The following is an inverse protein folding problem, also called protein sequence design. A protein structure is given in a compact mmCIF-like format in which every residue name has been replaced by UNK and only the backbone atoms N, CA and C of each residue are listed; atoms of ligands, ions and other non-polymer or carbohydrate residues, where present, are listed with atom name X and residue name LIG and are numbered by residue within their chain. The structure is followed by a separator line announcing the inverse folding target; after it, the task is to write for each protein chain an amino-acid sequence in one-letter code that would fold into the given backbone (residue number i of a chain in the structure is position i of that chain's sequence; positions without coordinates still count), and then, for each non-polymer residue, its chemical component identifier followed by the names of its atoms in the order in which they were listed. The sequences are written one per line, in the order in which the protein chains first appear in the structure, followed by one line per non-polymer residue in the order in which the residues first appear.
data_IF_664691276058
#
_entry.id   IF_664691276058
#
_cell.length_a   1.000
_cell.length_b   1.000
_cell.length_c   1.000
_cell.angle_alpha   90.00
_cell.angle_beta   90.00
_cell.angle_gamma   90.00
#
_symmetry.space_group_name_H-M   'P 1'
#
loop_
_entity.id
_entity.type
_entity.pdbx_description
1 polymer ?
#
# COMPACT_ATOMS: atom_id res chain seq x y z
N UNK A 1 23.64 -18.41 -28.99
CA UNK A 1 22.53 -17.88 -29.01
C UNK A 1 21.26 -18.52 -28.10
N UNK A 2 20.86 -19.00 -29.14
CA UNK A 2 19.77 -20.16 -28.44
C UNK A 2 20.19 -21.15 -27.23
N UNK A 3 21.35 -21.68 -27.09
CA UNK A 3 21.54 -22.64 -26.11
C UNK A 3 21.75 -21.52 -24.95
N UNK A 4 22.10 -20.08 -24.83
CA UNK A 4 22.22 -19.89 -23.74
C UNK A 4 21.46 -18.96 -23.35
N UNK A 5 20.07 -18.36 -24.00
CA UNK A 5 18.79 -18.57 -24.13
C UNK A 5 17.89 -19.73 -23.13
N UNK A 6 17.95 -20.58 -23.93
CA UNK A 6 17.32 -21.56 -23.21
C UNK A 6 18.13 -22.43 -21.74
N UNK A 7 19.35 -22.04 -21.71
CA UNK A 7 19.63 -22.36 -20.13
C UNK A 7 18.99 -21.20 -19.22
N UNK A 8 18.89 -20.01 -19.95
CA UNK A 8 18.51 -18.93 -19.00
C UNK A 8 16.91 -19.07 -18.49
N UNK A 9 16.04 -19.74 -19.35
CA UNK A 9 14.48 -19.81 -19.65
C UNK A 9 14.20 -21.02 -18.60
N UNK A 10 15.60 -22.25 -18.42
CA UNK A 10 15.52 -23.07 -17.80
C UNK A 10 15.88 -22.51 -16.44
N UNK A 11 16.97 -21.75 -15.80
CA UNK A 11 17.05 -21.51 -14.71
C UNK A 11 15.89 -20.94 -14.26
N UNK A 12 15.01 -19.39 -15.00
CA UNK A 12 13.91 -18.73 -14.64
C UNK A 12 13.09 -19.70 -14.55
N UNK A 13 12.97 -21.39 -15.03
CA UNK A 13 11.91 -22.34 -14.89
C UNK A 13 11.87 -22.44 -13.06
N UNK A 14 12.89 -23.16 -13.13
CA UNK A 14 13.50 -23.75 -11.77
C UNK A 14 13.18 -23.03 -10.81
N UNK A 15 13.70 -21.60 -10.99
CA UNK A 15 13.40 -20.51 -9.80
C UNK A 15 12.16 -20.40 -9.44
N UNK A 16 11.18 -19.76 -10.65
CA UNK A 16 9.77 -19.96 -10.43
C UNK A 16 8.94 -21.32 -9.59
N UNK A 17 9.01 -22.50 -9.88
CA UNK A 17 9.09 -23.94 -9.39
C UNK A 17 9.13 -23.51 -7.84
N UNK A 18 10.25 -23.29 -7.57
CA UNK A 18 10.68 -23.30 -6.39
C UNK A 18 10.21 -22.19 -5.10
N UNK A 19 10.10 -21.23 -6.30
CA UNK A 19 8.88 -20.26 -5.58
C UNK A 19 7.43 -20.49 -4.76
N UNK A 20 7.34 -21.26 -6.24
CA UNK A 20 5.30 -21.67 -5.95
C UNK A 20 5.18 -23.02 -5.19
N UNK A 21 6.61 -23.48 -4.98
CA UNK A 21 6.60 -24.66 -3.63
C UNK A 21 6.63 -24.27 -2.33
N UNK A 22 7.90 -22.70 -2.17
CA UNK A 22 7.48 -22.34 -0.76
C UNK A 22 6.19 -21.41 -0.52
N UNK A 23 5.64 -21.28 -1.75
CA UNK A 23 4.18 -20.41 -1.42
C UNK A 23 3.00 -21.72 -1.14
N UNK A 24 3.01 -22.80 -1.41
CA UNK A 24 2.25 -23.92 -1.56
C UNK A 24 2.37 -24.72 0.02
N UNK A 25 3.36 -24.67 0.31
CA UNK A 25 4.13 -25.19 1.44
C UNK A 25 3.20 -24.92 2.80
N UNK A 26 2.79 -26.05 4.02
CA UNK A 26 1.86 -25.48 4.60
C UNK A 26 2.42 -25.01 5.91
N UNK A 27 3.68 -25.15 6.48
CA UNK A 27 4.50 -24.75 7.08
C UNK A 27 5.06 -23.60 6.63
N UNK A 28 5.36 -23.28 5.46
CA UNK A 28 5.68 -22.07 5.36
C UNK A 28 4.76 -20.38 5.43
N UNK A 29 3.49 -21.08 4.55
CA UNK A 29 2.07 -20.52 5.23
C UNK A 29 1.56 -19.83 6.16
N UNK A 30 2.38 -20.65 7.25
CA UNK A 30 2.07 -20.10 8.69
C UNK A 30 3.05 -19.31 9.14
N UNK A 31 3.87 -19.09 8.77
CA UNK A 31 5.05 -17.86 9.11
C UNK A 31 4.85 -17.05 7.73
N UNK A 32 4.10 -16.80 7.00
CA UNK A 32 4.31 -16.04 5.70
C UNK A 32 3.49 -14.59 6.28
N UNK A 33 3.92 -13.90 7.36
CA UNK A 33 3.33 -12.84 7.63
C UNK A 33 4.18 -11.93 8.19
N UNK A 34 3.90 -10.35 8.47
CA UNK A 34 4.86 -9.62 8.83
C UNK A 34 3.89 -8.72 10.13
N UNK A 35 4.61 -8.70 11.13
CA UNK A 35 4.01 -7.57 12.14
C UNK A 35 4.19 -6.06 11.90
N UNK A 36 3.59 -5.68 12.40
CA UNK A 36 3.39 -3.79 12.67
C UNK A 36 4.73 -3.30 12.26
N UNK A 37 5.57 -3.78 13.55
CA UNK A 37 6.72 -3.38 13.85
C UNK A 37 8.19 -3.52 12.76
N UNK A 38 7.82 -5.11 12.15
CA UNK A 38 8.93 -5.44 10.86
C UNK A 38 8.61 -4.26 10.07
N UNK A 39 7.61 -3.63 9.83
CA UNK A 39 7.63 -2.59 9.09
C UNK A 39 7.84 -1.10 9.73
N UNK A 40 6.90 -0.60 10.59
CA UNK A 40 7.28 0.53 11.13
C UNK A 40 8.71 0.56 11.93
N UNK A 41 9.31 -0.22 12.06
CA UNK A 41 10.51 0.07 12.71
C UNK A 41 11.42 0.45 11.60
N UNK A 42 11.41 0.75 10.48
CA UNK A 42 12.25 0.61 9.12
C UNK A 42 12.81 1.91 8.99
N UNK A 43 14.02 2.75 9.32
CA UNK A 43 14.17 4.05 9.32
C UNK A 43 13.23 5.01 8.04
N UNK A 44 12.86 4.21 6.80
CA UNK A 44 11.94 4.68 5.87
C UNK A 44 11.50 5.18 6.06
N UNK A 45 10.48 4.60 6.80
CA UNK A 45 8.61 4.77 7.55
C UNK A 45 8.65 6.04 8.56
N UNK A 46 9.78 6.31 8.97
CA UNK A 46 9.45 7.24 10.25
C UNK A 46 8.71 8.12 9.98
N UNK A 47 7.74 8.61 10.67
CA UNK A 47 7.17 9.79 10.60
C UNK A 47 6.10 9.71 8.72
N UNK A 48 6.10 8.68 8.69
CA UNK A 48 4.88 8.44 7.69
C UNK A 48 3.72 8.03 8.02
N UNK A 49 2.73 8.14 7.10
CA UNK A 49 1.51 7.68 7.36
C UNK A 49 1.84 6.21 6.56
N UNK A 50 0.96 5.40 6.69
CA UNK A 50 1.59 4.13 6.35
C UNK A 50 0.23 3.24 5.97
N UNK A 51 -0.37 2.39 4.86
CA UNK A 51 -1.82 2.13 4.99
C UNK A 51 -0.91 0.27 4.25
N UNK A 52 -1.22 -0.31 4.91
CA UNK A 52 -1.55 -1.76 4.37
C UNK A 52 -2.80 -2.54 4.07
N UNK A 53 -2.40 -2.57 2.67
CA UNK A 53 -3.53 -2.82 1.38
C UNK A 53 -2.97 -4.69 1.22
N UNK A 54 -4.42 -5.37 1.45
CA UNK A 54 -4.56 -6.75 1.05
C UNK A 54 -5.81 -6.88 -0.03
N UNK A 55 -5.38 -7.48 -1.27
CA UNK A 55 -6.09 -7.37 -2.14
C UNK A 55 -6.43 -9.33 -2.91
N UNK A 56 -7.31 -9.78 -3.46
CA UNK A 56 -7.24 -10.67 -4.25
C UNK A 56 -6.59 -10.44 -5.38
N UNK A 57 -5.77 -11.81 -5.74
CA UNK A 57 -5.59 -11.38 -7.32
C UNK A 57 -6.11 -10.95 -8.02
N UNK A 58 -5.83 -10.57 -9.24
CA UNK A 58 -6.46 -9.85 -10.24
C UNK A 58 -7.12 -8.75 -9.74
N UNK A 59 -6.68 -8.02 -8.45
CA UNK A 59 -7.31 -6.56 -8.34
C UNK A 59 -6.33 -5.89 -9.52
N UNK A 60 -6.62 -4.52 -9.43
CA UNK A 60 -5.99 -3.36 -10.04
C UNK A 60 -5.96 -2.07 -9.44
N UNK A 61 -4.66 -0.97 -9.42
CA UNK A 61 -4.25 -0.25 -8.80
C UNK A 61 -4.49 0.62 -10.09
N UNK A 62 -4.96 2.11 -9.96
CA UNK A 62 -5.11 2.91 -10.41
C UNK A 62 -4.28 4.52 -9.89
N UNK A 63 -3.35 5.20 -10.52
CA UNK A 63 -3.13 6.33 -9.89
C UNK A 63 -3.19 7.39 -11.07
N UNK A 64 -4.55 8.00 -11.12
CA UNK A 64 -5.28 9.14 -11.85
C UNK A 64 -3.64 10.61 -11.82
N UNK A 65 -3.49 11.13 -12.97
CA UNK A 65 -2.80 12.51 -12.54
C UNK A 65 -3.17 13.58 -11.79
N UNK A 66 -2.93 13.91 -10.84
CA UNK A 66 -3.43 15.00 -9.54
C UNK A 66 -3.86 16.22 -10.71
N UNK A 67 -3.26 16.35 -11.86
CA UNK A 67 -4.02 17.68 -12.68
C UNK A 67 -5.07 17.67 -13.28
N UNK A 68 -5.41 15.84 -13.46
CA UNK A 68 -6.78 15.84 -14.62
C UNK A 68 -8.02 16.58 -14.23
N UNK A 69 -8.17 16.65 -13.17
CA UNK A 69 -9.96 16.70 -12.39
C UNK A 69 -9.95 18.72 -12.59
N UNK A 70 -10.16 19.32 -13.16
CA UNK A 70 -10.27 20.79 -13.24
C UNK A 70 -11.28 21.51 -12.05
N UNK A 71 -11.69 20.63 -11.32
CA UNK A 71 -12.69 21.12 -10.52
C UNK A 71 -12.28 21.49 -9.26
N UNK A 72 -11.67 21.90 -9.10
CA UNK A 72 -10.60 21.51 -7.89
C UNK A 72 -9.40 22.71 -8.37
N UNK A 73 -9.09 23.58 -7.35
CA UNK A 73 -7.97 24.68 -7.46
C UNK A 73 -6.77 23.99 -7.17
N UNK A 74 -6.62 22.96 -6.13
CA UNK A 74 -5.07 22.02 -5.60
C UNK A 74 -5.42 20.65 -6.46
N UNK A 75 -4.08 20.58 -6.47
CA UNK A 75 -3.64 19.00 -6.70
C UNK A 75 -4.24 18.25 -5.75
N UNK A 76 -5.07 17.31 -6.55
CA UNK A 76 -5.30 16.11 -5.84
C UNK A 76 -4.95 14.37 -6.27
N UNK A 77 -4.06 14.20 -4.99
CA UNK A 77 -3.51 12.99 -5.37
C UNK A 77 -4.74 11.41 -5.39
N UNK A 78 -5.04 10.58 -5.30
CA UNK A 78 -5.76 9.70 -5.91
C UNK A 78 -5.00 8.06 -6.20
N UNK A 79 -5.91 7.23 -5.31
CA UNK A 79 -5.27 5.92 -5.65
C UNK A 79 -6.32 5.32 -5.50
N UNK A 80 -7.09 4.55 -7.16
CA UNK A 80 -7.95 3.71 -7.07
C UNK A 80 -8.22 2.22 -7.38
N UNK A 81 -8.71 1.30 -5.85
CA UNK A 81 -8.19 0.10 -6.13
C UNK A 81 -9.24 -0.73 -6.43
N UNK A 82 -9.50 -2.03 -7.30
CA UNK A 82 -10.71 -2.75 -7.72
C UNK A 82 -10.54 -3.67 -7.64
N UNK A 83 -11.34 -4.55 -7.33
CA UNK A 83 -11.26 -6.11 -7.20
C UNK A 83 -12.37 -6.96 -7.72
N UNK A 84 -12.63 -7.70 -8.42
CA UNK A 84 -13.65 -8.62 -9.18
C UNK A 84 -13.46 -9.68 -8.56
N UNK A 85 -12.93 -10.35 -7.67
CA UNK A 85 -12.80 -11.62 -6.69
C UNK A 85 -12.14 -11.68 -5.60
N UNK A 86 -13.06 -10.39 -4.61
CA UNK A 86 -13.22 -10.12 -3.35
C UNK A 86 -13.21 -9.29 -2.82
N UNK A 87 -13.25 -9.41 -1.66
CA UNK A 87 -13.27 -7.92 -0.59
C UNK A 87 -11.76 -7.35 -0.57
N UNK A 88 -11.56 -5.93 -0.65
CA UNK A 88 -10.13 -5.64 -0.41
C UNK A 88 -10.48 -5.09 0.91
N UNK A 89 -9.34 -5.80 1.86
CA UNK A 89 -9.08 -5.12 3.58
C UNK A 89 -7.55 -3.94 3.40
N UNK A 90 -7.80 -3.31 4.14
CA UNK A 90 -7.13 -1.71 4.47
C UNK A 90 -7.07 -1.35 5.65
N UNK A 91 -5.79 -1.66 6.41
CA UNK A 91 -5.50 -1.42 7.80
C UNK A 91 -4.23 0.03 7.32
N UNK A 92 -4.37 1.26 8.43
CA UNK A 92 -3.60 1.82 9.22
C UNK A 92 -2.73 1.20 9.87
N UNK A 93 -1.56 1.39 9.51
CA UNK A 93 -0.45 1.19 10.30
C UNK A 93 0.22 2.11 11.17
N UNK A 94 0.34 3.60 10.31
CA UNK A 94 0.83 4.62 11.51
C UNK A 94 0.15 5.59 11.03
N UNK A 95 -0.15 6.57 11.69
CA UNK A 95 -0.83 7.79 11.63
C UNK A 95 0.15 9.13 11.62
N UNK A 96 0.88 9.86 10.82
CA UNK A 96 1.37 11.01 10.98
C UNK A 96 0.74 12.01 11.76
N UNK A 97 1.06 12.56 12.84
CA UNK A 97 0.78 14.01 12.95
C UNK A 97 1.21 14.95 12.58
N UNK A 98 0.46 14.97 11.29
CA UNK A 98 1.19 16.56 10.86
C UNK A 98 1.03 17.53 11.91
N UNK A 99 1.78 18.76 12.49
CA UNK A 99 1.75 19.58 13.53
C UNK A 99 0.71 20.63 12.60
N UNK A 100 -0.32 20.03 13.46
CA UNK A 100 -1.71 21.44 13.15
C UNK A 100 -1.46 21.02 15.06
N UNK A 101 -1.43 23.07 15.14
CA UNK A 101 -1.53 22.89 16.42
C UNK A 101 -3.06 23.42 16.86
N UNK A 102 -3.47 22.99 17.33
CA UNK A 102 -4.47 23.20 18.35
C UNK A 102 -5.08 21.88 19.00
N UNK A 103 -5.25 21.94 20.27
CA UNK A 103 -4.86 21.25 21.38
C UNK A 103 -7.02 20.45 21.59
N UNK A 104 -6.81 19.76 22.57
CA UNK A 104 -7.93 19.22 23.17
C UNK A 104 -8.46 17.79 22.32
N UNK A 105 -8.52 16.76 22.95
CA UNK A 105 -8.18 15.68 24.11
C UNK A 105 -7.84 14.52 24.33
N UNK A 106 -7.15 14.02 25.61
CA UNK A 106 -6.48 13.10 26.09
C UNK A 106 -7.68 12.02 26.14
N UNK A 107 -7.05 10.90 24.77
CA UNK A 107 -6.96 9.30 25.20
C UNK A 107 -6.13 8.97 24.05
N UNK A 108 -4.48 8.54 24.74
CA UNK A 108 -4.00 7.56 24.00
C UNK A 108 -4.87 6.17 23.66
N UNK A 109 -5.28 6.15 22.84
CA UNK A 109 -5.99 4.95 22.10
C UNK A 109 -4.48 4.05 21.21
N UNK A 110 -4.63 3.04 22.21
CA UNK A 110 -3.14 2.15 21.14
C UNK A 110 -4.01 2.04 19.91
N UNK A 111 -3.07 2.80 18.98
CA UNK A 111 -3.52 2.49 17.61
C UNK A 111 -3.81 1.09 17.17
N UNK A 112 -4.43 0.35 17.57
CA UNK A 112 -4.77 -0.94 17.36
C UNK A 112 -4.99 -0.64 15.74
N UNK A 113 -4.39 -1.48 15.15
CA UNK A 113 -3.94 -1.28 13.21
C UNK A 113 -5.72 -1.38 13.19
N UNK A 114 -6.42 0.24 12.52
CA UNK A 114 -7.84 0.29 12.09
C UNK A 114 -7.87 -0.32 10.46
N UNK A 115 -8.97 -1.30 10.81
CA UNK A 115 -9.67 -1.30 9.51
C UNK A 115 -10.55 -0.52 8.93
N UNK A 116 -9.65 -0.36 7.76
CA UNK A 116 -11.45 0.83 7.19
C UNK A 116 -12.21 -0.02 6.68
N UNK A 117 -13.15 0.08 7.20
CA UNK A 117 -14.68 -0.43 6.41
C UNK A 117 -14.95 0.20 5.35
N UNK A 118 -15.30 0.38 4.05
CA UNK A 118 -16.03 0.93 3.65
C UNK A 118 -17.12 0.25 2.95
N UNK A 119 -18.27 1.05 3.78
CA UNK A 119 -19.76 0.00 3.54
C UNK A 119 -20.04 0.54 2.02
N UNK A 120 -20.69 -0.77 1.17
CA UNK A 120 -20.85 -0.65 0.16
C UNK A 120 -22.28 0.44 -0.67
N UNK A 121 -22.42 1.61 0.04
CA UNK A 121 -23.48 2.30 -0.12
C UNK A 121 -23.67 3.36 -0.44
N UNK A 122 -21.75 4.18 -0.45
CA UNK A 122 -22.16 5.36 -0.84
C UNK A 122 -20.87 6.01 -1.69
N UNK A 123 -21.18 5.51 -3.07
CA UNK A 123 -19.95 5.87 -4.08
C UNK A 123 -20.13 7.14 -4.24
N UNK A 124 -20.42 8.20 -3.23
CA UNK A 124 -21.01 9.66 -3.63
C UNK A 124 -19.52 10.05 -1.98
N UNK A 125 -19.04 9.70 -1.06
CA UNK A 125 -18.40 9.95 -0.59
C UNK A 125 -16.73 9.80 -0.92
N UNK A 126 -16.00 10.92 -1.79
CA UNK A 126 -15.18 10.52 -2.00
C UNK A 126 -13.88 11.05 -0.82
N UNK A 127 -13.34 9.73 -0.30
CA UNK A 127 -12.33 10.36 0.93
C UNK A 127 -10.67 10.50 0.31
N UNK A 128 -11.17 12.14 0.37
CA UNK A 128 -10.00 12.80 0.01
C UNK A 128 -8.98 12.62 0.83
N UNK A 129 -7.71 11.98 1.02
CA UNK A 129 -6.98 12.87 1.96
C UNK A 129 -6.34 14.28 1.47
N UNK A 130 -6.72 15.23 2.62
CA UNK A 130 -6.11 16.09 2.21
C UNK A 130 -4.16 16.06 2.39
N UNK A 131 -3.97 16.41 1.25
CA UNK A 131 -2.23 16.43 1.46
C UNK A 131 -1.84 17.63 1.46
N UNK A 132 -1.22 17.51 2.99
CA UNK A 132 -0.78 18.65 3.25
C UNK A 132 0.50 19.09 2.35
N UNK A 133 0.81 20.62 1.90
CA UNK A 133 1.42 21.33 1.19
C UNK A 133 2.89 20.82 0.85
N UNK A 134 3.72 20.00 1.90
CA UNK A 134 4.66 19.74 1.57
C UNK A 134 5.41 18.06 1.38
N UNK A 135 4.20 17.38 0.74
CA UNK A 135 4.86 15.74 0.60
C UNK A 135 4.71 15.85 -1.09
N UNK A 136 5.47 16.15 -2.13
CA UNK A 136 6.24 15.94 -3.67
C UNK A 136 6.14 14.54 -3.32
N UNK A 137 4.81 13.78 -3.73
CA UNK A 137 5.38 11.82 -4.16
C UNK A 137 6.44 11.85 -5.00
N UNK A 138 6.97 12.78 -5.91
CA UNK A 138 7.53 12.66 -7.03
C UNK A 138 8.82 13.06 -6.51
N UNK A 139 9.46 13.15 -5.17
CA UNK A 139 11.01 12.92 -4.75
C UNK A 139 11.23 12.02 -3.97
N UNK A 140 10.18 11.32 -3.58
CA UNK A 140 11.07 9.87 -3.07
C UNK A 140 11.23 8.81 -4.07
N UNK A 141 10.89 8.46 -5.16
CA UNK A 141 11.15 8.09 -6.18
C UNK A 141 12.84 7.80 -6.97
N UNK A 142 13.02 9.49 -7.01
CA UNK A 142 14.40 9.76 -7.61
C UNK A 142 15.44 9.47 -6.30
N UNK A 143 15.44 8.97 -5.78
CA UNK A 143 16.21 8.20 -4.38
C UNK A 143 16.56 6.75 -4.36
N UNK A 144 16.31 6.13 -5.03
CA UNK A 144 16.30 4.55 -5.83
C UNK A 144 17.45 4.43 -6.74
N UNK A 145 18.25 5.55 -7.11
CA UNK A 145 19.65 4.52 -8.28
C UNK A 145 20.57 5.43 -7.66
#
# INVERSE_FOLDING_TARGET
MQSEENRLDDLIRERQEALRSLEEDEHCKRYMFMTEEDITSLPCFHNQTLLAIKAPTASCIEVPDPDEVMSFPQRQYRMVIRSRMGPIDVYLLSKHKGDSSMETDESAVDTSSLKIVTSDTDLKTDYWFESGEEVTLTDLWNNFC
#
